data_IF_408438826663
#
_entry.id   IF_408438826663
#
_cell.length_a   1.000
_cell.length_b   1.000
_cell.length_c   1.000
_cell.angle_alpha   90.00
_cell.angle_beta   90.00
_cell.angle_gamma   90.00
#
_symmetry.space_group_name_H-M   'P 1'
#
loop_
_entity.id
_entity.type
_entity.pdbx_description
1 polymer ?
#
# COMPACT_ATOMS: atom_id res chain seq x y z
N UNK A 1 52.19 -25.24 31.48
CA UNK A 1 51.09 -23.97 30.91
C UNK A 1 51.68 -23.32 29.47
N UNK A 2 50.66 -23.44 28.29
CA UNK A 2 50.74 -22.78 27.38
C UNK A 2 50.07 -23.64 26.01
N UNK A 3 49.19 -24.38 26.13
CA UNK A 3 48.36 -24.98 24.56
C UNK A 3 46.88 -24.23 24.37
N UNK A 4 45.91 -24.55 25.45
CA UNK A 4 45.30 -23.98 25.83
C UNK A 4 44.80 -22.82 24.73
N UNK A 5 45.39 -21.90 25.02
CA UNK A 5 45.06 -20.44 24.14
C UNK A 5 45.34 -20.27 22.92
N UNK A 6 46.11 -21.54 21.84
CA UNK A 6 46.38 -21.08 20.64
C UNK A 6 44.78 -22.14 19.88
N UNK A 7 44.63 -23.43 20.46
CA UNK A 7 43.65 -23.57 19.73
C UNK A 7 41.80 -23.07 20.01
N UNK A 8 41.49 -22.22 21.24
CA UNK A 8 40.80 -21.20 21.29
C UNK A 8 40.33 -20.13 20.63
N UNK A 9 41.73 -19.51 20.46
CA UNK A 9 41.67 -18.50 19.80
C UNK A 9 41.35 -18.48 17.86
N UNK A 10 41.83 -20.09 17.50
CA UNK A 10 41.48 -20.69 16.53
C UNK A 10 40.04 -21.10 15.84
N UNK A 11 39.48 -21.25 17.16
CA UNK A 11 38.00 -21.64 16.59
C UNK A 11 37.46 -20.60 17.02
N UNK A 12 37.84 -19.53 18.00
CA UNK A 12 36.85 -18.43 17.75
C UNK A 12 37.23 -17.11 16.36
N UNK A 13 37.71 -17.39 16.02
CA UNK A 13 38.10 -16.65 14.26
C UNK A 13 37.57 -17.48 13.69
N UNK A 14 37.32 -18.70 13.55
CA UNK A 14 36.96 -19.65 12.89
C UNK A 14 34.82 -19.57 12.93
N UNK A 15 34.57 -18.93 13.97
CA UNK A 15 32.91 -19.17 14.60
C UNK A 15 32.85 -17.56 13.70
N UNK A 16 33.45 -16.24 14.23
CA UNK A 16 33.34 -14.97 13.58
C UNK A 16 33.67 -14.96 12.08
N UNK A 17 34.58 -15.98 11.63
CA UNK A 17 34.34 -16.12 10.00
C UNK A 17 32.89 -16.81 9.49
N UNK A 18 32.39 -18.05 9.96
CA UNK A 18 31.46 -18.14 10.28
C UNK A 18 30.15 -17.15 10.02
N UNK A 19 30.15 -16.56 11.20
CA UNK A 19 28.88 -15.26 11.46
C UNK A 19 29.34 -14.45 10.43
N UNK A 20 30.32 -14.04 9.79
CA UNK A 20 29.99 -12.48 8.88
C UNK A 20 29.54 -13.54 7.62
N UNK A 21 30.13 -14.83 7.40
CA UNK A 21 29.20 -15.57 6.08
C UNK A 21 27.56 -15.70 6.40
N UNK A 22 27.21 -15.81 7.35
CA UNK A 22 26.06 -16.28 7.55
C UNK A 22 25.32 -14.64 7.53
N UNK A 23 25.73 -14.19 8.43
CA UNK A 23 25.02 -12.87 7.86
C UNK A 23 25.08 -12.04 6.31
N UNK A 24 26.33 -12.19 5.94
CA UNK A 24 25.99 -11.31 4.74
C UNK A 24 24.71 -12.50 3.80
N UNK A 25 24.70 -13.55 4.12
CA UNK A 25 23.74 -14.40 2.99
C UNK A 25 22.83 -14.20 3.42
N UNK A 26 22.13 -13.77 5.01
CA UNK A 26 20.94 -13.69 5.54
C UNK A 26 20.43 -11.94 4.33
N UNK A 27 21.62 -11.26 4.51
CA UNK A 27 21.20 -9.57 4.22
C UNK A 27 21.10 -9.96 3.01
N UNK A 28 22.02 -10.72 1.59
CA UNK A 28 21.71 -11.19 0.34
C UNK A 28 20.82 -11.11 0.18
N UNK A 29 19.87 -12.79 1.26
CA UNK A 29 18.78 -13.42 0.86
C UNK A 29 17.55 -12.36 1.39
N UNK A 30 17.59 -11.51 2.50
CA UNK A 30 16.64 -10.25 2.52
C UNK A 30 16.21 -9.21 1.52
N UNK A 31 18.02 -9.02 1.26
CA UNK A 31 17.93 -8.35 -0.09
C UNK A 31 17.37 -8.19 -1.57
N UNK A 32 17.60 -10.23 -1.76
CA UNK A 32 17.19 -10.25 -3.14
C UNK A 32 15.44 -10.76 -2.78
N UNK A 33 15.22 -11.02 -1.53
CA UNK A 33 13.58 -11.47 -1.06
C UNK A 33 12.50 -9.87 -0.80
N UNK A 34 13.58 -8.89 -0.43
CA UNK A 34 12.83 -7.59 -0.63
C UNK A 34 13.12 -7.25 -2.34
N UNK A 35 13.61 -7.23 -2.98
CA UNK A 35 13.76 -6.90 -4.29
C UNK A 35 12.87 -7.62 -5.31
N UNK A 36 12.95 -9.42 -5.12
CA UNK A 36 11.78 -9.61 -5.55
C UNK A 36 10.24 -9.57 -5.05
N UNK A 37 9.95 -8.86 -3.44
CA UNK A 37 8.82 -8.54 -3.21
C UNK A 37 8.75 -6.90 -4.03
N UNK A 38 9.44 -6.19 -4.06
CA UNK A 38 9.41 -5.35 -4.99
C UNK A 38 9.23 -5.26 -6.30
N UNK A 39 9.82 -6.45 -6.91
CA UNK A 39 9.64 -6.74 -8.55
C UNK A 39 8.69 -7.22 -8.71
N UNK A 40 7.69 -8.37 -7.51
CA UNK A 40 6.31 -8.82 -7.56
C UNK A 40 5.05 -7.94 -7.45
N UNK A 41 6.05 -6.61 -6.62
CA UNK A 41 4.76 -5.78 -6.42
C UNK A 41 4.82 -4.66 -7.57
N UNK A 42 5.93 -4.10 -8.65
CA UNK A 42 5.86 -4.05 -9.73
C UNK A 42 5.71 -4.53 -11.53
N UNK A 43 6.01 -6.34 -11.12
CA UNK A 43 5.12 -6.63 -12.56
C UNK A 43 3.65 -7.31 -12.03
N UNK A 44 2.99 -6.25 -11.74
CA UNK A 44 1.43 -6.49 -11.70
C UNK A 44 0.33 -7.43 -11.79
N UNK A 45 0.04 -8.37 -10.90
CA UNK A 45 -0.70 -9.12 -11.14
C UNK A 45 -1.42 -8.82 -11.56
N UNK A 46 -2.46 -9.05 -12.74
CA UNK A 46 -3.36 -8.72 -13.63
C UNK A 46 -4.76 -9.21 -13.38
N UNK A 47 -4.52 -10.20 -12.52
CA UNK A 47 -6.06 -10.66 -12.55
C UNK A 47 -6.52 -10.20 -10.78
N UNK A 48 -5.55 -9.90 -9.88
CA UNK A 48 -6.31 -9.42 -8.22
C UNK A 48 -6.59 -8.14 -8.41
N UNK A 49 -6.20 -7.29 -8.65
CA UNK A 49 -6.63 -5.86 -8.32
C UNK A 49 -7.55 -5.44 -8.55
N UNK A 50 -8.18 -5.57 -9.87
CA UNK A 50 -9.80 -5.32 -10.22
C UNK A 50 -10.73 -6.45 -8.98
N UNK A 51 -10.41 -7.16 -8.48
CA UNK A 51 -11.16 -8.25 -7.39
C UNK A 51 -11.11 -7.39 -6.60
N UNK A 52 -9.81 -7.30 -5.76
CA UNK A 52 -9.54 -6.70 -4.39
C UNK A 52 -9.41 -5.57 -4.34
N UNK A 53 -10.23 -4.40 -5.55
CA UNK A 53 -10.89 -3.39 -5.09
C UNK A 53 -12.12 -3.39 -5.00
N UNK A 54 -12.88 -4.31 -5.66
CA UNK A 54 -14.56 -4.58 -5.66
C UNK A 54 -14.47 -4.94 -3.97
N UNK A 55 -13.73 -5.77 -3.58
CA UNK A 55 -13.70 -6.53 -2.23
C UNK A 55 -13.30 -5.51 -1.40
N UNK A 56 -12.43 -4.50 -1.23
CA UNK A 56 -12.57 -3.49 -0.51
C UNK A 56 -13.64 -2.34 -0.24
N UNK A 57 -14.44 -1.91 -1.46
CA UNK A 57 -15.17 -1.12 -1.59
C UNK A 57 -16.56 -1.99 -0.58
N UNK A 58 -16.72 -3.16 -0.95
CA UNK A 58 -17.58 -4.23 -0.39
C UNK A 58 -17.54 -4.15 1.01
N UNK A 59 -16.41 -4.30 1.82
CA UNK A 59 -16.22 -4.70 2.97
C UNK A 59 -16.30 -3.13 3.76
N UNK A 60 -16.09 -2.08 2.98
CA UNK A 60 -16.19 -0.95 3.62
C UNK A 60 -17.23 0.00 3.46
N UNK A 61 -17.99 -0.97 2.68
CA UNK A 61 -19.74 -0.52 2.73
C UNK A 61 -20.20 -1.19 3.80
N UNK A 62 -20.19 -2.36 3.97
CA UNK A 62 -20.46 -3.10 4.46
C UNK A 62 -20.71 -3.08 6.38
N UNK A 63 -19.55 -2.72 6.51
CA UNK A 63 -19.19 -2.26 7.89
C UNK A 63 -19.89 -0.88 8.33
N UNK A 64 -19.96 0.47 7.21
CA UNK A 64 -20.15 1.53 7.80
C UNK A 64 -21.44 1.94 7.59
N UNK A 65 -22.04 1.36 6.08
CA UNK A 65 -23.23 1.72 6.13
C UNK A 65 -24.52 1.74 6.91
N UNK A 66 -24.48 1.19 7.76
CA UNK A 66 -25.65 1.30 8.92
C UNK A 66 -25.44 2.07 10.42
N UNK A 67 -23.45 1.74 10.62
CA UNK A 67 -23.11 2.49 11.67
C UNK A 67 -23.04 3.97 11.54
N UNK A 68 -22.57 4.44 10.61
CA UNK A 68 -21.98 5.76 10.15
C UNK A 68 -22.31 5.96 8.67
N UNK A 69 -23.44 6.15 8.17
CA UNK A 69 -23.79 6.48 6.39
C UNK A 69 -23.17 7.75 5.90
N UNK A 70 -23.30 8.83 6.90
CA UNK A 70 -22.68 10.30 6.72
C UNK A 70 -21.72 10.66 6.37
N UNK A 71 -20.70 9.58 7.65
CA UNK A 71 -19.28 9.80 7.68
C UNK A 71 -18.57 9.08 6.49
N UNK A 72 -19.11 7.85 6.25
CA UNK A 72 -19.11 7.07 5.27
C UNK A 72 -19.15 7.59 3.95
N UNK A 73 -20.00 8.51 3.79
CA UNK A 73 -20.37 9.04 2.38
C UNK A 73 -18.88 10.10 2.27
N UNK A 74 -18.71 10.78 3.32
CA UNK A 74 -17.14 12.11 3.52
C UNK A 74 -16.68 10.89 3.24
N UNK A 75 -16.03 10.06 3.43
CA UNK A 75 -14.64 9.17 3.27
C UNK A 75 -14.80 8.76 2.12
N UNK A 76 -15.84 8.37 1.23
CA UNK A 76 -15.91 7.75 -0.46
C UNK A 76 -15.77 9.05 -1.21
N UNK A 77 -16.38 10.23 -0.66
CA UNK A 77 -15.79 11.51 -1.27
C UNK A 77 -14.19 11.87 -1.51
N UNK A 78 -14.18 11.79 -0.17
CA UNK A 78 -12.63 12.18 -0.29
C UNK A 78 -11.29 11.28 -0.68
N UNK A 79 -11.99 9.34 -0.87
CA UNK A 79 -11.00 8.93 -1.37
C UNK A 79 -11.61 9.19 -3.31
N UNK A 80 -12.59 9.05 -3.50
CA UNK A 80 -13.16 10.29 -4.89
C UNK A 80 -12.30 11.25 -5.46
N UNK A 81 -12.12 12.51 -4.94
CA UNK A 81 -11.45 13.24 -4.88
C UNK A 81 -9.87 12.80 -5.51
N UNK A 82 -8.92 12.19 -4.25
CA UNK A 82 -7.73 11.22 -4.14
C UNK A 82 -7.31 10.54 -5.71
N UNK A 83 -8.26 9.48 -6.05
CA UNK A 83 -8.73 9.21 -7.24
C UNK A 83 -8.56 9.77 -8.05
N UNK A 84 -9.60 10.38 -8.35
CA UNK A 84 -10.24 12.03 -9.51
C UNK A 84 -9.03 12.76 -10.18
N UNK A 85 -8.19 13.30 -8.86
CA UNK A 85 -7.02 14.02 -9.47
C UNK A 85 -5.95 13.18 -10.03
N UNK A 86 -5.78 12.27 -9.95
CA UNK A 86 -4.27 11.38 -10.35
C UNK A 86 -4.88 10.57 -11.40
N UNK A 87 -6.45 10.57 -11.89
CA UNK A 87 -6.86 9.67 -12.55
C UNK A 87 -6.72 11.23 -14.30
N UNK A 88 -7.15 12.48 -13.82
CA UNK A 88 -7.45 13.35 -14.68
C UNK A 88 -5.73 14.01 -14.84
N UNK A 89 -4.96 13.50 -13.84
CA UNK A 89 -3.78 14.60 -14.27
C UNK A 89 -2.58 13.73 -13.51
N UNK A 90 -2.43 12.51 -14.38
CA UNK A 90 -1.35 11.61 -13.71
C UNK A 90 0.24 12.28 -13.58
N UNK A 91 0.65 13.29 -14.36
CA UNK A 91 1.66 13.98 -14.46
C UNK A 91 2.12 14.83 -13.38
N UNK A 92 1.38 15.11 -12.72
CA UNK A 92 1.13 16.19 -11.40
C UNK A 92 1.74 15.63 -10.51
N UNK A 93 2.87 15.65 -9.73
CA UNK A 93 3.58 14.61 -8.48
C UNK A 93 2.72 14.82 -7.41
N UNK A 94 2.37 16.18 -7.51
CA UNK A 94 1.46 16.32 -6.03
C UNK A 94 0.03 15.58 -5.79
N UNK A 95 -0.22 14.52 -7.02
CA UNK A 95 -1.56 13.64 -6.94
C UNK A 95 -1.18 12.57 -7.23
N UNK A 96 0.17 12.37 -7.45
CA UNK A 96 1.08 11.20 -7.02
C UNK A 96 1.23 10.52 -5.60
N UNK A 97 1.34 11.82 -4.62
CA UNK A 97 1.40 11.51 -3.36
C UNK A 97 0.30 11.98 -2.26
N UNK A 98 -0.05 11.25 -0.84
CA UNK A 98 -1.03 11.16 -0.62
C UNK A 98 -0.49 11.77 1.25
N UNK A 99 -0.27 12.58 1.83
CA UNK A 99 -0.04 12.79 3.27
C UNK A 99 -0.65 12.19 3.90
N UNK A 100 -0.40 11.43 5.05
CA UNK A 100 -1.42 10.24 5.56
C UNK A 100 -1.60 11.36 6.86
N UNK A 101 -0.11 12.24 7.36
CA UNK A 101 -0.87 13.03 8.32
C UNK A 101 -1.56 14.70 7.86
N UNK A 102 -1.52 14.92 6.99
CA UNK A 102 -3.02 15.33 6.22
C UNK A 102 -4.43 15.30 7.27
N UNK A 103 -4.82 16.55 7.80
CA UNK A 103 -5.89 16.56 8.58
C UNK A 103 -7.62 15.69 7.70
N UNK A 104 -7.49 16.16 6.15
CA UNK A 104 -8.37 15.28 5.50
C UNK A 104 -8.37 14.35 5.73
N UNK A 105 -7.39 13.31 5.38
CA UNK A 105 -7.21 12.32 5.70
C UNK A 105 -7.10 11.29 6.80
N UNK A 106 -6.57 12.19 7.52
CA UNK A 106 -6.79 11.87 9.36
C UNK A 106 -8.27 11.80 9.19
N UNK A 107 -9.27 12.63 9.45
CA UNK A 107 -10.60 12.03 10.08
C UNK A 107 -11.83 11.94 8.84
N UNK A 108 -10.92 11.55 7.46
CA UNK A 108 -12.00 11.09 7.07
C UNK A 108 -11.69 9.85 6.20
N UNK A 109 -10.89 9.75 6.26
CA UNK A 109 -10.26 8.23 5.57
C UNK A 109 -9.85 7.00 6.81
N UNK A 110 -8.79 7.88 7.20
CA UNK A 110 -7.94 7.22 8.33
C UNK A 110 -8.87 6.46 9.70
N UNK A 111 -10.05 7.56 10.30
CA UNK A 111 -10.91 6.99 10.68
C UNK A 111 -11.94 5.42 10.29
N UNK A 112 -12.00 5.58 8.99
CA UNK A 112 -12.44 4.20 8.84
C UNK A 112 -11.81 3.23 8.54
N UNK A 113 -11.46 2.08 8.92
CA UNK A 113 -11.07 0.98 9.01
C UNK A 113 -11.11 -0.06 7.56
N UNK A 114 -10.03 0.12 7.02
CA UNK A 114 -9.89 -0.39 5.73
C UNK A 114 -10.56 0.68 4.64
N UNK A 115 -10.53 1.22 4.79
CA UNK A 115 -10.78 2.83 3.90
C UNK A 115 -8.77 2.86 3.20
N UNK A 116 -8.23 2.71 3.66
CA UNK A 116 -6.53 3.00 2.86
C UNK A 116 -6.52 1.73 1.99
N UNK A 117 -7.59 -0.04 2.21
CA UNK A 117 -6.91 -0.31 1.49
C UNK A 117 -7.68 -0.46 0.24
N UNK A 118 -8.40 0.41 0.16
CA UNK A 118 -9.44 0.99 -1.48
C UNK A 118 -8.14 1.89 -1.98
N UNK A 119 -7.34 2.42 -1.54
CA UNK A 119 -6.57 3.38 -2.05
C UNK A 119 -5.21 2.04 -3.06
N UNK A 120 -4.75 1.50 -1.72
CA UNK A 120 -3.83 0.11 -2.13
C UNK A 120 -4.44 -0.39 -3.57
N UNK A 121 -5.38 -0.82 -3.33
CA UNK A 121 -6.40 -1.98 -4.28
C UNK A 121 -6.30 -1.04 -5.88
N UNK A 122 -6.42 0.42 -5.59
CA UNK A 122 -6.52 1.36 -6.86
C UNK A 122 -4.77 1.29 -6.88
N UNK A 123 -3.49 0.87 -6.56
CA UNK A 123 -2.28 1.13 -7.02
C UNK A 123 -1.47 1.94 -6.10
N UNK A 124 -2.14 2.38 -5.36
CA UNK A 124 -1.30 3.74 -4.42
C UNK A 124 -0.42 2.35 -3.47
N UNK A 125 0.69 2.50 -3.40
CA UNK A 125 1.52 2.29 -2.12
C UNK A 125 2.04 2.80 -0.89
N UNK A 126 2.17 2.15 0.31
CA UNK A 126 2.39 2.77 1.26
C UNK A 126 3.76 2.98 1.58
N UNK A 127 4.30 4.52 1.90
CA UNK A 127 5.90 5.01 1.92
C UNK A 127 5.68 5.98 3.51
N UNK A 128 6.41 5.42 3.84
CA UNK A 128 6.58 6.09 5.30
C UNK A 128 6.01 7.26 5.40
N UNK A 129 4.77 6.93 6.11
CA UNK A 129 3.34 7.92 6.02
C UNK A 129 2.81 8.87 5.58
N UNK A 130 3.04 8.45 3.83
CA UNK A 130 2.43 8.80 2.91
C UNK A 130 1.86 7.37 1.86
N UNK A 131 0.72 7.74 0.85
CA UNK A 131 0.39 6.95 0.02
C UNK A 131 0.87 7.65 -1.34
N UNK A 132 1.80 6.71 -2.07
CA UNK A 132 2.12 7.32 -3.42
C UNK A 132 1.94 6.15 -4.72
N UNK A 133 1.74 6.61 -5.43
CA UNK A 133 1.89 5.91 -6.71
C UNK A 133 3.55 5.61 -8.00
N UNK A 134 3.95 4.73 -7.92
CA UNK A 134 5.14 4.69 -8.84
C UNK A 134 4.79 5.32 -9.95
N UNK A 135 6.16 5.49 -10.74
CA UNK A 135 5.85 5.79 -12.14
C UNK A 135 5.80 4.90 -13.69
N UNK A 136 5.60 3.61 -13.12
CA UNK A 136 4.86 2.45 -13.90
C UNK A 136 3.18 2.56 -13.90
N UNK A 137 2.77 2.65 -12.63
CA UNK A 137 1.98 3.00 -12.44
C UNK A 137 0.80 3.83 -13.04
N UNK A 138 1.79 5.05 -13.43
CA UNK A 138 0.90 6.11 -13.99
C UNK A 138 0.83 6.28 -15.77
N UNK A 139 1.84 5.34 -15.99
CA UNK A 139 2.01 4.97 -17.65
C UNK A 139 1.19 4.11 -17.54
N UNK A 140 0.40 3.53 -17.18
CA UNK A 140 -0.27 1.98 -17.37
C UNK A 140 -1.98 2.03 -17.29
N UNK A 141 -1.98 2.63 -16.52
CA UNK A 141 -3.54 2.40 -15.89
C UNK A 141 -4.46 3.76 -15.83
N UNK A 142 -4.62 4.21 -16.90
CA UNK A 142 -5.96 4.89 -17.17
C UNK A 142 -7.14 3.85 -16.95
N UNK A 143 -7.48 2.94 -17.28
CA UNK A 143 -8.66 2.16 -17.47
C UNK A 143 -9.32 1.98 -15.51
N UNK A 144 -8.11 1.42 -14.56
CA UNK A 144 -8.40 1.02 -13.15
C UNK A 144 -8.63 2.31 -12.41
N UNK A 145 -8.36 2.98 -12.53
CA UNK A 145 -8.84 4.09 -11.53
C UNK A 145 -10.21 5.01 -12.39
N UNK A 146 -10.19 4.83 -13.16
CA UNK A 146 -11.73 4.90 -14.25
C UNK A 146 -12.51 4.12 -13.54
N UNK A 147 -12.53 3.03 -13.49
CA UNK A 147 -13.10 1.99 -12.84
C UNK A 147 -13.58 2.10 -11.03
N UNK A 148 -12.43 2.37 -10.57
CA UNK A 148 -12.46 2.76 -9.21
C UNK A 148 -13.27 4.22 -9.34
N UNK A 149 -13.42 4.98 -9.43
CA UNK A 149 -14.20 6.12 -10.05
C UNK A 149 -15.62 5.84 -10.09
N UNK A 150 -16.01 5.34 -10.80
CA UNK A 150 -17.81 4.43 -11.07
C UNK A 150 -17.92 3.95 -10.24
N UNK A 151 -16.88 3.01 -9.34
CA UNK A 151 -17.64 2.68 -8.84
C UNK A 151 -18.21 3.07 -7.19
N UNK A 152 -17.03 3.99 -6.94
CA UNK A 152 -17.17 5.33 -6.28
C UNK A 152 -18.33 5.94 -6.62
N UNK A 153 -18.46 6.52 -7.37
CA UNK A 153 -20.00 7.31 -8.12
C UNK A 153 -21.39 6.90 -7.28
N UNK A 154 -21.01 5.23 -7.76
CA UNK A 154 -22.20 4.29 -8.08
C UNK A 154 -22.65 4.14 -6.16
N UNK A 155 -21.85 4.03 -5.26
CA UNK A 155 -22.04 3.67 -4.13
C UNK A 155 -22.15 4.81 -3.35
N UNK A 156 -21.80 6.14 -3.32
CA UNK A 156 -22.22 7.87 -3.04
C UNK A 156 -23.57 7.62 -3.43
N UNK A 157 -24.00 7.45 -4.57
CA UNK A 157 -25.24 7.94 -5.02
C UNK A 157 -26.55 6.79 -3.82
N UNK A 158 -26.25 5.41 -3.99
CA UNK A 158 -26.81 4.76 -3.31
C UNK A 158 -26.56 4.99 -2.05
N UNK A 159 -25.83 6.07 -1.22
CA UNK A 159 -25.97 6.26 -0.17
C UNK A 159 -26.88 7.03 -0.02
N UNK A 160 -26.61 8.01 -0.49
CA UNK A 160 -27.59 9.62 -0.56
C UNK A 160 -29.13 9.40 -0.86
N UNK A 161 -29.43 8.19 -2.06
CA UNK A 161 -30.59 7.68 -2.23
C UNK A 161 -31.04 7.07 -0.81
N UNK A 162 -30.10 6.23 0.40
CA UNK A 162 -31.14 6.05 1.30
C UNK A 162 -30.43 6.75 2.93
N UNK A 163 -30.48 7.52 2.68
CA UNK A 163 -30.57 8.36 3.59
C UNK A 163 -31.68 9.73 3.96
#
# INVERSE_FOLDING_TARGET
RGAGGAAERQLGEELERRARKESEELEREKQEAEARRRAGQEAGAPAKGADAMVQAFVALRKRYREADPAGLATCLQTLRVYINNLARNPHEPKFQRINCDNNAFRTRVATFEGAPAVLVACGFQEEAGALAVGPDFVKTKGPRLWDALAKLDVMIEQLKASS
#
